data_IF_136949227632
#
_entry.id   IF_136949227632
#
_cell.length_a   1.000
_cell.length_b   1.000
_cell.length_c   1.000
_cell.angle_alpha   90.00
_cell.angle_beta   90.00
_cell.angle_gamma   90.00
#
_symmetry.space_group_name_H-M   'P 1'
#
loop_
_entity.id
_entity.type
_entity.pdbx_description
1 polymer ?
#
# COMPACT_ATOMS: atom_id res chain seq x y z
N UNK A 1 -16.28 -70.06 57.63
CA UNK A 1 -15.49 -69.91 56.49
C UNK A 1 -16.73 -68.72 55.90
N UNK A 2 -15.45 -67.82 56.54
CA UNK A 2 -16.36 -66.15 56.61
C UNK A 2 -15.79 -65.86 55.19
N UNK A 3 -16.53 -65.13 54.15
CA UNK A 3 -16.24 -64.49 52.86
C UNK A 3 -16.29 -63.05 53.58
N UNK A 4 -15.37 -62.15 53.71
CA UNK A 4 -15.05 -60.85 53.60
C UNK A 4 -15.51 -59.90 52.41
N UNK A 5 -16.77 -59.16 52.63
CA UNK A 5 -16.71 -57.89 51.19
C UNK A 5 -16.13 -56.97 51.72
N UNK A 6 -14.96 -56.30 50.81
CA UNK A 6 -14.94 -55.05 50.96
C UNK A 6 -15.55 -54.25 50.22
N UNK A 7 -16.09 -53.53 50.58
CA UNK A 7 -17.08 -52.07 49.51
C UNK A 7 -16.20 -51.51 49.08
N UNK A 8 -15.79 -51.02 48.04
CA UNK A 8 -14.99 -49.93 47.67
C UNK A 8 -15.46 -48.33 47.38
N UNK A 9 -15.53 -47.98 48.03
CA UNK A 9 -16.76 -46.14 47.75
C UNK A 9 -15.93 -45.48 47.31
N UNK A 10 -16.52 -45.39 45.93
CA UNK A 10 -15.61 -44.33 44.90
C UNK A 10 -16.25 -42.84 45.26
N UNK A 11 -15.35 -42.02 45.62
CA UNK A 11 -15.49 -40.68 45.53
C UNK A 11 -15.59 -40.13 44.57
N UNK A 12 -16.76 -40.21 43.65
CA UNK A 12 -16.75 -39.16 42.46
C UNK A 12 -16.56 -37.72 42.65
N UNK A 13 -15.40 -37.39 42.63
CA UNK A 13 -14.81 -35.41 42.82
C UNK A 13 -15.96 -34.99 41.53
N UNK A 14 -16.52 -34.78 41.62
CA UNK A 14 -17.63 -33.47 40.71
C UNK A 14 -16.44 -32.16 40.70
N UNK A 15 -15.72 -31.92 39.78
CA UNK A 15 -15.40 -31.06 39.56
C UNK A 15 -15.98 -29.91 38.91
N UNK A 16 -16.94 -29.06 39.93
CA UNK A 16 -17.95 -28.13 39.06
C UNK A 16 -16.77 -26.99 38.46
N UNK A 17 -16.67 -27.07 37.30
CA UNK A 17 -15.78 -26.22 36.57
C UNK A 17 -16.99 -24.82 36.84
N UNK A 18 -16.50 -24.02 37.80
CA UNK A 18 -16.73 -22.52 36.86
C UNK A 18 -16.72 -22.22 35.78
N UNK A 19 -17.19 -21.71 35.18
CA UNK A 19 -17.65 -21.46 33.97
C UNK A 19 -18.18 -20.34 34.08
N UNK A 20 -16.98 -18.92 34.64
CA UNK A 20 -17.02 -17.81 34.26
C UNK A 20 -17.98 -17.13 33.48
N UNK A 21 -19.59 -16.82 33.34
CA UNK A 21 -20.18 -16.43 32.94
C UNK A 21 -19.86 -14.74 32.67
N UNK A 22 -19.74 -14.66 31.51
CA UNK A 22 -19.24 -13.13 31.17
C UNK A 22 -20.97 -12.40 31.81
N UNK A 23 -20.86 -11.25 31.75
CA UNK A 23 -21.85 -10.67 32.02
C UNK A 23 -22.03 -9.68 31.19
N UNK A 24 -23.47 -9.52 30.47
CA UNK A 24 -23.60 -8.83 29.49
C UNK A 24 -23.71 -7.18 30.17
N UNK A 25 -22.49 -5.91 29.28
CA UNK A 25 -22.71 -4.66 30.03
C UNK A 25 -24.50 -4.37 30.15
N UNK A 26 -24.24 -3.30 31.07
CA UNK A 26 -25.52 -2.65 31.41
C UNK A 26 -26.79 -2.46 30.31
N UNK A 27 -28.00 -2.12 29.62
CA UNK A 27 -28.33 -1.62 28.31
C UNK A 27 -28.56 0.10 28.53
N UNK A 28 -28.13 0.68 29.19
CA UNK A 28 -27.75 1.67 29.44
C UNK A 28 -26.36 2.46 28.63
N UNK A 29 -25.61 1.66 29.61
CA UNK A 29 -23.86 1.94 28.86
C UNK A 29 -23.88 1.54 27.89
N UNK A 30 -24.76 0.15 27.38
CA UNK A 30 -24.51 -0.24 25.52
C UNK A 30 -24.84 0.51 24.59
N UNK A 31 -26.12 1.32 25.11
CA UNK A 31 -26.66 3.16 24.13
C UNK A 31 -25.32 3.78 24.26
N UNK A 32 -25.01 4.32 25.48
CA UNK A 32 -23.81 5.23 25.74
C UNK A 32 -23.12 4.96 24.70
N UNK A 33 -22.30 3.78 24.99
CA UNK A 33 -21.20 2.97 24.08
C UNK A 33 -21.35 3.97 22.65
N UNK A 34 -22.34 2.82 21.77
CA UNK A 34 -22.82 2.83 20.92
C UNK A 34 -23.38 4.28 20.21
N UNK A 35 -24.17 5.15 21.04
CA UNK A 35 -23.80 6.49 20.49
C UNK A 35 -22.72 7.13 20.59
N UNK A 36 -21.63 6.87 21.76
CA UNK A 36 -20.21 7.84 21.18
C UNK A 36 -19.68 6.86 19.93
N UNK A 37 -19.74 5.75 19.89
CA UNK A 37 -19.19 4.82 18.82
C UNK A 37 -19.26 5.35 17.33
N UNK A 38 -21.05 5.53 17.36
CA UNK A 38 -21.15 6.24 16.06
C UNK A 38 -20.95 7.36 15.70
N UNK A 39 -20.82 8.55 16.70
CA UNK A 39 -20.68 9.89 16.44
C UNK A 39 -19.10 10.18 16.47
N UNK A 40 -18.06 9.29 17.08
CA UNK A 40 -16.99 9.34 16.72
C UNK A 40 -16.64 9.25 15.81
N UNK A 41 -16.74 7.66 14.79
CA UNK A 41 -16.67 7.09 13.61
C UNK A 41 -17.13 7.49 12.34
N UNK A 42 -18.15 8.74 12.71
CA UNK A 42 -19.04 9.07 11.85
C UNK A 42 -19.72 7.72 11.06
N UNK A 43 -20.41 6.74 11.89
CA UNK A 43 -20.92 5.70 11.46
C UNK A 43 -22.17 5.92 11.20
N UNK A 44 -22.59 5.67 9.54
CA UNK A 44 -24.34 5.71 9.03
C UNK A 44 -25.19 5.07 9.64
N UNK A 45 -26.55 5.49 9.94
CA UNK A 45 -27.87 4.67 10.78
C UNK A 45 -28.15 3.26 10.31
N UNK A 46 -27.31 3.07 8.60
CA UNK A 46 -27.76 1.65 8.61
C UNK A 46 -26.89 0.76 9.31
N UNK A 47 -25.53 0.93 9.35
CA UNK A 47 -24.66 0.16 10.32
C UNK A 47 -25.40 -0.26 11.54
N UNK A 48 -25.48 -1.43 11.86
CA UNK A 48 -25.63 -2.27 12.98
C UNK A 48 -24.70 -2.11 14.27
N UNK A 49 -24.61 -1.63 15.23
CA UNK A 49 -23.57 -1.77 16.04
C UNK A 49 -23.74 -2.50 17.18
N UNK A 50 -22.83 -3.27 17.85
CA UNK A 50 -23.40 -4.91 18.65
C UNK A 50 -22.18 -4.33 19.80
N UNK A 51 -22.85 -4.54 20.61
CA UNK A 51 -21.64 -3.94 22.13
C UNK A 51 -21.54 -5.86 22.68
N UNK A 52 -20.49 -6.60 22.53
CA UNK A 52 -20.42 -7.93 23.38
C UNK A 52 -20.32 -7.78 24.57
N UNK A 53 -19.94 -8.98 25.72
CA UNK A 53 -19.73 -8.78 26.86
C UNK A 53 -18.50 -8.33 27.91
N UNK A 54 -19.16 -7.71 28.41
CA UNK A 54 -17.38 -7.81 29.21
C UNK A 54 -16.59 -8.67 29.61
N UNK A 55 -15.16 -8.03 29.91
CA UNK A 55 -14.01 -9.65 29.96
C UNK A 55 -13.45 -8.73 30.66
N UNK A 56 -12.39 -9.68 31.34
CA UNK A 56 -11.26 -9.05 32.17
C UNK A 56 -10.35 -8.78 31.47
N UNK A 57 -9.38 -7.48 31.37
CA UNK A 57 -8.68 -6.89 30.01
C UNK A 57 -6.61 -7.27 31.07
N UNK A 58 -5.90 -7.33 30.27
CA UNK A 58 -4.72 -7.08 31.05
C UNK A 58 -4.54 -5.82 31.60
N UNK A 59 -5.32 -4.65 31.47
CA UNK A 59 -4.69 -3.07 31.87
C UNK A 59 -5.83 -2.77 32.86
N UNK A 60 -4.98 -2.65 34.11
CA UNK A 60 -5.38 -2.40 35.46
C UNK A 60 -6.36 -1.15 35.44
N UNK A 61 -7.53 -1.58 35.99
CA UNK A 61 -9.09 -0.48 35.84
C UNK A 61 -9.87 -0.30 34.46
N UNK A 62 -9.48 -1.49 33.59
CA UNK A 62 -10.50 -1.70 32.67
C UNK A 62 -11.02 -3.01 31.77
N UNK A 63 -11.91 -3.01 31.84
CA UNK A 63 -12.32 -4.45 30.97
C UNK A 63 -12.32 -4.24 29.60
N UNK A 64 -12.09 -5.23 29.33
CA UNK A 64 -12.15 -5.51 27.29
C UNK A 64 -13.57 -5.78 26.95
N UNK A 65 -14.11 -4.85 25.79
CA UNK A 65 -15.37 -4.86 25.44
C UNK A 65 -15.22 -5.05 23.41
N UNK A 66 -15.78 -5.79 22.96
CA UNK A 66 -15.62 -6.33 21.37
C UNK A 66 -17.01 -5.49 20.84
N UNK A 67 -16.62 -4.59 19.98
CA UNK A 67 -17.76 -3.80 19.45
C UNK A 67 -17.66 -4.55 17.96
N UNK A 68 -18.86 -5.04 17.17
CA UNK A 68 -18.96 -5.31 16.33
C UNK A 68 -19.67 -4.50 15.03
N UNK A 69 -19.10 -4.03 14.12
CA UNK A 69 -20.20 -3.51 12.81
C UNK A 69 -20.34 -4.25 11.83
N UNK A 70 -22.09 -3.98 11.68
CA UNK A 70 -22.29 -4.87 10.38
C UNK A 70 -22.99 -4.14 9.53
N UNK A 71 -22.74 -3.71 8.11
CA UNK A 71 -23.14 -2.98 7.07
C UNK A 71 -23.07 -3.72 5.59
N UNK A 72 -24.45 -3.87 5.30
CA UNK A 72 -24.53 -5.09 4.20
C UNK A 72 -23.66 -6.15 4.05
N UNK A 73 -22.54 -6.78 3.31
CA UNK A 73 -22.15 -7.75 3.52
C UNK A 73 -20.65 -7.64 4.33
N UNK A 74 -20.42 -6.85 4.80
CA UNK A 74 -19.08 -6.45 4.96
C UNK A 74 -19.44 -6.17 7.15
N UNK A 75 -18.62 -7.00 7.60
CA UNK A 75 -18.64 -7.01 9.24
C UNK A 75 -17.20 -7.03 9.68
N UNK A 76 -17.02 -5.73 10.86
CA UNK A 76 -15.77 -5.77 11.40
C UNK A 76 -15.76 -5.49 12.52
N UNK A 77 -14.96 -5.97 13.04
CA UNK A 77 -14.85 -6.34 14.81
C UNK A 77 -13.69 -5.46 15.57
N UNK A 78 -13.99 -5.09 16.65
CA UNK A 78 -12.92 -4.51 16.99
C UNK A 78 -13.11 -3.95 18.55
N UNK A 79 -11.39 -4.63 19.37
CA UNK A 79 -11.47 -4.40 21.02
C UNK A 79 -11.36 -3.24 21.29
N UNK A 80 -11.99 -2.82 22.42
CA UNK A 80 -12.24 -1.39 23.12
C UNK A 80 -11.76 -2.13 24.77
N UNK A 81 -11.31 -0.96 25.53
CA UNK A 81 -11.14 -1.11 26.94
C UNK A 81 -12.13 -0.02 27.11
N UNK A 82 -12.83 -0.28 28.25
CA UNK A 82 -13.93 0.42 29.28
C UNK A 82 -13.40 0.62 30.71
N UNK A 83 -13.31 2.04 30.76
CA UNK A 83 -12.61 1.66 32.41
C UNK A 83 -13.80 1.29 32.99
N UNK A 84 -13.59 1.04 34.24
CA UNK A 84 -14.17 0.37 35.42
C UNK A 84 -15.56 1.41 36.08
N UNK A 85 -15.35 2.54 35.58
CA UNK A 85 -16.38 3.49 36.07
C UNK A 85 -17.28 4.12 35.44
N UNK A 86 -17.02 3.16 34.01
CA UNK A 86 -18.08 2.92 33.01
C UNK A 86 -18.11 4.50 31.82
N UNK A 87 -16.96 5.36 32.78
CA UNK A 87 -16.91 6.53 32.37
C UNK A 87 -15.77 6.96 31.09
N UNK A 88 -14.68 6.01 30.55
CA UNK A 88 -13.62 6.57 29.57
C UNK A 88 -13.97 4.65 28.63
N UNK A 89 -14.08 5.19 27.16
CA UNK A 89 -13.73 3.85 26.34
C UNK A 89 -12.57 4.12 25.52
N UNK A 90 -11.63 3.27 25.59
CA UNK A 90 -10.99 3.47 24.78
C UNK A 90 -10.93 2.26 23.45
N UNK A 91 -9.89 3.08 22.18
CA UNK A 91 -9.49 1.49 21.39
C UNK A 91 -8.49 1.41 21.35
N UNK A 92 -7.70 0.59 21.73
CA UNK A 92 -6.12 0.00 21.70
C UNK A 92 -6.09 -0.81 20.10
N UNK A 93 -4.50 -0.21 19.57
CA UNK A 93 -4.38 -1.17 18.35
C UNK A 93 -2.48 -1.74 19.11
N UNK A 94 -2.54 -3.18 19.11
CA UNK A 94 -1.74 -4.06 19.41
C UNK A 94 -0.76 -3.53 18.27
N UNK A 95 0.53 -3.56 18.31
CA UNK A 95 1.67 -3.70 17.32
C UNK A 95 2.37 -4.52 17.87
N UNK A 96 2.53 -5.64 16.98
CA UNK A 96 3.72 -6.68 16.97
C UNK A 96 5.21 -6.01 16.54
N UNK A 97 5.77 -5.93 17.73
CA UNK A 97 7.46 -5.02 17.94
C UNK A 97 8.29 -6.12 17.60
N UNK A 98 7.64 -7.26 17.14
CA UNK A 98 9.10 -8.49 16.58
C UNK A 98 8.87 -8.53 15.21
N UNK A 99 7.65 -7.85 14.39
CA UNK A 99 7.92 -8.03 13.16
C UNK A 99 8.22 -6.16 12.60
N UNK A 100 9.11 -5.81 11.46
CA UNK A 100 9.43 -5.33 11.14
C UNK A 100 8.05 -4.81 9.47
N UNK A 101 7.40 -4.03 10.09
CA UNK A 101 6.22 -3.65 9.60
C UNK A 101 6.49 -3.21 7.75
N UNK A 102 7.78 -2.78 7.24
CA UNK A 102 8.04 -2.35 6.15
C UNK A 102 9.11 -3.85 5.13
N UNK A 103 9.44 -4.63 6.28
CA UNK A 103 9.47 -5.64 5.18
C UNK A 103 8.44 -6.72 5.11
N UNK A 104 7.30 -6.68 6.14
CA UNK A 104 6.18 -7.42 5.61
C UNK A 104 5.41 -6.87 4.51
N UNK A 105 5.29 -5.08 3.82
CA UNK A 105 4.89 -4.69 3.15
C UNK A 105 5.57 -4.88 1.98
N UNK A 106 6.78 -5.40 2.21
CA UNK A 106 8.20 -6.00 0.83
C UNK A 106 7.81 -7.08 0.17
N UNK A 107 7.24 -8.18 0.95
CA UNK A 107 7.06 -9.28 1.33
C UNK A 107 5.60 -9.44 0.34
N UNK A 108 5.10 -8.87 0.80
CA UNK A 108 3.11 -8.51 -0.47
C UNK A 108 3.62 -7.97 -1.64
N UNK A 109 4.75 -7.52 -2.28
CA UNK A 109 4.95 -7.03 -3.99
C UNK A 109 5.58 -8.29 -4.49
N UNK A 110 4.86 -8.47 -5.35
CA UNK A 110 6.15 -9.06 -6.22
C UNK A 110 6.47 -8.78 -6.88
N UNK A 111 8.30 -8.35 -7.43
CA UNK A 111 8.89 -7.84 -7.92
C UNK A 111 9.26 -8.51 -9.26
N UNK A 112 8.77 -10.07 -9.19
CA UNK A 112 9.71 -10.35 -10.64
C UNK A 112 9.37 -10.47 -11.79
N UNK A 113 10.48 -10.04 -12.76
CA UNK A 113 10.13 -9.72 -14.35
C UNK A 113 9.79 -8.15 -13.94
N UNK A 114 9.63 -6.93 -12.99
CA UNK A 114 8.94 -6.16 -13.54
C UNK A 114 10.16 -5.19 -13.90
N UNK A 115 10.25 -4.11 -14.71
CA UNK A 115 11.30 -2.89 -15.18
C UNK A 115 12.06 -2.48 -13.68
N UNK A 116 13.37 -2.22 -14.38
CA UNK A 116 14.10 -1.56 -13.09
C UNK A 116 14.63 -0.70 -14.12
N UNK A 117 15.44 0.35 -13.30
CA UNK A 117 16.29 1.09 -13.33
C UNK A 117 17.34 1.22 -12.25
N UNK A 118 18.28 1.97 -12.45
CA UNK A 118 19.46 1.84 -11.27
C UNK A 118 20.25 0.91 -11.21
N UNK A 119 20.78 0.63 -9.86
CA UNK A 119 21.29 -0.87 -9.21
C UNK A 119 21.10 -2.24 -8.75
N UNK A 120 20.13 -3.13 -10.30
CA UNK A 120 19.66 -4.06 -9.89
C UNK A 120 20.09 -5.27 -8.43
N UNK A 121 21.22 -4.98 -8.12
CA UNK A 121 21.77 -5.35 -6.94
C UNK A 121 21.45 -4.44 -5.44
N UNK A 122 21.03 -3.76 -5.71
CA UNK A 122 21.00 -2.21 -4.39
C UNK A 122 20.12 -3.46 -3.53
N UNK A 123 20.95 -2.91 -2.14
CA UNK A 123 20.17 -3.29 -1.02
C UNK A 123 18.96 -2.50 -0.70
N UNK A 124 18.90 -1.26 -1.50
CA UNK A 124 17.51 -0.42 -1.27
C UNK A 124 16.93 -0.24 -2.46
N UNK A 125 15.82 -0.75 -2.61
CA UNK A 125 14.50 -0.92 -3.51
C UNK A 125 12.82 0.45 -3.29
N UNK A 126 13.43 1.14 -4.21
CA UNK A 126 12.48 1.95 -4.47
C UNK A 126 11.17 1.27 -5.38
N UNK A 127 10.27 0.74 -5.19
CA UNK A 127 9.14 0.17 -6.08
C UNK A 127 8.08 1.68 -6.13
N UNK A 128 7.56 1.88 -7.46
CA UNK A 128 6.34 2.52 -7.62
C UNK A 128 5.18 2.32 -8.64
N UNK A 129 4.78 2.31 -7.81
CA UNK A 129 3.16 2.02 -8.02
C UNK A 129 2.49 3.51 -8.95
N UNK A 130 2.35 3.46 -10.03
CA UNK A 130 2.46 4.48 -11.21
C UNK A 130 1.16 3.98 -12.01
N UNK A 131 0.95 5.12 -12.57
CA UNK A 131 -0.43 5.01 -13.86
C UNK A 131 0.09 6.12 -14.98
N UNK A 132 0.15 5.46 -16.01
CA UNK A 132 0.52 6.35 -17.46
C UNK A 132 0.18 7.27 -17.93
N UNK A 133 -1.42 7.50 -17.44
CA UNK A 133 -2.57 8.35 -17.57
C UNK A 133 -2.66 9.45 -16.72
N UNK A 134 -2.04 9.54 -15.39
CA UNK A 134 -1.64 10.30 -14.25
C UNK A 134 -1.26 11.68 -14.42
N UNK A 135 -1.05 12.82 -14.30
CA UNK A 135 -0.37 13.94 -14.38
C UNK A 135 0.37 13.76 -13.48
N UNK A 136 0.23 13.77 -12.24
CA UNK A 136 0.73 13.55 -11.01
C UNK A 136 2.33 12.63 -10.95
N UNK A 137 2.13 11.22 -11.67
CA UNK A 137 3.57 10.40 -12.31
C UNK A 137 3.72 11.24 -13.66
N UNK A 138 2.81 11.29 -14.68
CA UNK A 138 3.98 12.85 -15.18
C UNK A 138 4.57 13.55 -15.16
N UNK A 139 4.66 14.17 -13.91
CA UNK A 139 5.46 15.02 -13.29
C UNK A 139 6.17 14.86 -12.63
N UNK A 140 6.45 13.37 -12.25
CA UNK A 140 7.28 12.59 -11.15
C UNK A 140 8.40 12.11 -12.27
N UNK A 141 7.97 11.73 -13.30
CA UNK A 141 8.82 11.15 -14.26
C UNK A 141 9.65 12.22 -14.89
N UNK A 142 9.19 13.19 -15.27
CA UNK A 142 9.60 14.51 -15.65
C UNK A 142 10.94 15.49 -14.77
N UNK A 143 10.43 14.94 -13.52
CA UNK A 143 11.35 15.79 -12.29
C UNK A 143 12.31 15.64 -11.48
N UNK A 144 11.60 14.32 -11.23
CA UNK A 144 11.79 13.89 -9.74
C UNK A 144 13.00 13.02 -10.43
N UNK A 145 12.47 11.81 -11.24
CA UNK A 145 13.03 10.49 -11.33
C UNK A 145 14.83 10.87 -11.70
N UNK A 146 14.79 12.18 -12.82
CA UNK A 146 15.92 12.16 -13.94
C UNK A 146 17.28 12.70 -12.42
N UNK A 147 16.61 13.30 -11.84
CA UNK A 147 17.31 13.67 -10.27
C UNK A 147 17.68 12.85 -9.62
N UNK A 148 17.00 11.85 -9.39
CA UNK A 148 17.16 10.73 -8.34
C UNK A 148 17.68 9.63 -8.72
N UNK A 149 17.92 9.26 -10.18
CA UNK A 149 18.71 8.38 -11.14
C UNK A 149 20.29 8.72 -10.96
N UNK A 150 20.56 10.39 -11.43
CA UNK A 150 22.03 11.12 -11.59
C UNK A 150 22.81 10.56 -9.95
N UNK A 151 21.56 10.71 -8.72
CA UNK A 151 22.36 10.91 -7.82
C UNK A 151 21.99 9.27 -6.81
N UNK A 152 21.60 8.80 -7.05
CA UNK A 152 21.37 7.02 -6.50
C UNK A 152 21.44 5.95 -7.28
N UNK A 153 21.51 6.16 -9.07
CA UNK A 153 21.40 5.37 -9.87
C UNK A 153 22.49 4.03 -9.43
N UNK A 154 23.08 4.24 -9.05
CA UNK A 154 23.98 3.62 -8.70
C UNK A 154 24.52 2.84 -7.15
N UNK A 155 23.30 3.36 -6.47
CA UNK A 155 23.12 2.56 -4.85
C UNK A 155 21.61 1.78 -4.84
N UNK A 156 20.65 2.71 -5.44
CA UNK A 156 19.10 2.21 -5.67
C UNK A 156 18.94 1.57 -6.59
N UNK A 157 17.54 0.34 -6.59
CA UNK A 157 16.94 0.10 -7.53
C UNK A 157 15.54 0.33 -7.37
N UNK A 158 14.96 0.90 -8.63
CA UNK A 158 14.13 1.54 -8.91
C UNK A 158 13.13 0.39 -10.07
N UNK A 159 12.12 0.06 -9.23
CA UNK A 159 11.41 -1.01 -9.66
C UNK A 159 9.86 -0.47 -10.01
N UNK A 160 9.70 -0.47 -11.68
CA UNK A 160 7.90 0.21 -12.26
C UNK A 160 6.86 -0.93 -11.78
N UNK A 161 6.11 -0.26 -11.18
CA UNK A 161 4.33 -1.68 -10.89
C UNK A 161 3.53 -0.50 -11.56
N UNK A 162 2.54 -1.26 -11.98
CA UNK A 162 1.34 -0.64 -12.76
C UNK A 162 0.46 -0.64 -11.82
N UNK A 163 -0.41 0.08 -11.21
CA UNK A 163 -1.76 0.85 -10.77
C UNK A 163 -2.34 1.63 -11.38
N UNK A 164 -2.95 1.55 -12.90
CA UNK A 164 -3.86 2.18 -13.83
C UNK A 164 -5.28 2.82 -13.07
N UNK A 165 -5.40 4.11 -12.73
CA UNK A 165 -6.69 4.73 -11.94
C UNK A 165 -7.86 4.26 -13.28
N UNK A 166 -8.62 2.90 -13.49
CA UNK A 166 -9.64 2.87 -14.66
C UNK A 166 -10.41 3.62 -14.69
N UNK A 167 -10.76 3.98 -13.54
CA UNK A 167 -12.15 5.12 -13.05
C UNK A 167 -12.15 6.49 -13.44
N UNK A 168 -10.87 6.87 -14.17
CA UNK A 168 -10.80 8.31 -14.49
C UNK A 168 -9.70 8.75 -15.37
N UNK A 169 -9.19 7.28 -15.78
CA UNK A 169 -7.96 7.33 -16.86
C UNK A 169 -8.45 6.07 -17.45
N UNK A 170 -8.52 6.78 -18.80
CA UNK A 170 -9.25 5.73 -19.61
C UNK A 170 -8.49 4.63 -20.68
N UNK A 171 -7.51 5.43 -21.08
CA UNK A 171 -6.26 4.59 -21.21
C UNK A 171 -4.77 3.81 -20.52
N UNK A 172 -5.09 4.26 -19.65
CA UNK A 172 -3.75 3.83 -18.81
C UNK A 172 -3.76 2.66 -18.77
N UNK A 173 -4.72 1.50 -18.74
CA UNK A 173 -4.68 -0.21 -18.83
C UNK A 173 -4.17 -0.15 -20.14
N UNK A 174 -4.24 0.39 -20.98
CA UNK A 174 -4.12 -0.01 -22.40
C UNK A 174 -2.52 0.36 -22.77
N UNK A 175 -2.05 1.59 -22.02
CA UNK A 175 -0.68 2.16 -22.10
C UNK A 175 0.42 0.71 -20.93
N UNK A 176 -0.23 0.50 -20.09
CA UNK A 176 0.64 -0.51 -19.35
C UNK A 176 0.99 -1.97 -20.18
N UNK A 177 -0.44 -2.33 -20.55
CA UNK A 177 0.22 -3.01 -21.22
C UNK A 177 1.15 -3.38 -22.36
N UNK A 178 0.98 -2.18 -23.17
CA UNK A 178 1.59 -2.21 -24.34
C UNK A 178 3.12 -1.90 -23.43
N UNK A 179 3.68 -1.13 -22.48
CA UNK A 179 4.64 -0.80 -21.70
C UNK A 179 5.40 -2.44 -21.48
N UNK A 180 4.21 -3.03 -21.02
CA UNK A 180 4.93 -4.33 -20.19
C UNK A 180 5.52 -5.79 -21.78
N UNK A 181 4.68 -5.69 -22.82
CA UNK A 181 5.12 -5.94 -24.29
C UNK A 181 6.57 -5.62 -24.37
N UNK A 182 7.00 -4.67 -24.05
CA UNK A 182 8.11 -3.90 -24.73
C UNK A 182 9.14 -4.28 -23.23
N UNK A 183 8.58 -4.34 -22.17
CA UNK A 183 9.49 -5.21 -20.80
C UNK A 183 9.69 -6.40 -21.35
N UNK A 184 9.22 -7.45 -21.84
CA UNK A 184 9.11 -8.18 -21.84
C UNK A 184 10.27 -9.07 -22.63
N UNK A 185 10.93 -8.16 -23.61
CA UNK A 185 12.06 -8.07 -24.68
C UNK A 185 12.78 -7.22 -24.70
N UNK A 186 12.90 -6.33 -23.87
CA UNK A 186 13.75 -5.17 -23.51
C UNK A 186 13.38 -3.98 -22.22
N UNK A 187 13.96 -3.86 -21.66
CA UNK A 187 13.69 -3.40 -20.03
C UNK A 187 14.14 -1.48 -20.82
N UNK A 188 15.30 -1.55 -21.28
CA UNK A 188 15.21 -0.06 -21.99
C UNK A 188 14.58 0.45 -22.75
N UNK A 189 13.75 -0.39 -23.35
CA UNK A 189 12.77 -0.27 -24.88
C UNK A 189 11.14 0.38 -23.52
N UNK A 190 11.30 -0.23 -22.48
CA UNK A 190 9.82 -0.37 -21.85
C UNK A 190 10.40 1.03 -20.84
N UNK A 191 11.77 1.64 -20.62
CA UNK A 191 11.87 2.69 -20.21
C UNK A 191 11.75 4.32 -20.77
N UNK A 192 12.18 4.13 -22.01
CA UNK A 192 12.05 4.78 -23.30
C UNK A 192 10.53 5.31 -23.02
N UNK A 193 9.84 4.09 -23.91
CA UNK A 193 8.01 4.30 -23.93
C UNK A 193 8.25 5.03 -22.55
N UNK A 194 8.17 4.50 -21.49
CA UNK A 194 7.41 5.00 -20.27
C UNK A 194 7.90 6.53 -19.87
N UNK A 195 8.88 6.96 -20.21
CA UNK A 195 9.70 8.24 -20.22
C UNK A 195 8.47 9.27 -20.96
N UNK A 196 8.36 8.32 -22.64
CA UNK A 196 8.08 9.19 -23.57
C UNK A 196 6.41 9.61 -23.20
N UNK A 197 5.63 8.54 -22.92
CA UNK A 197 4.35 9.17 -22.97
C UNK A 197 4.24 9.87 -21.77
N UNK A 198 4.89 9.36 -20.37
CA UNK A 198 4.70 10.55 -19.14
C UNK A 198 4.94 11.90 -19.66
N UNK A 199 6.33 12.19 -20.20
CA UNK A 199 6.20 13.78 -21.38
C UNK A 199 5.25 13.66 -21.98
N UNK A 200 4.45 13.33 -22.78
CA UNK A 200 3.87 13.65 -23.48
C UNK A 200 2.48 13.29 -23.96
N UNK A 201 1.55 12.87 -22.61
CA UNK A 201 0.17 12.53 -22.53
C UNK A 201 -0.73 13.34 -23.23
N UNK A 202 -0.17 14.88 -23.54
CA UNK A 202 -0.93 15.55 -24.67
C UNK A 202 -1.41 14.64 -26.23
N UNK A 203 -0.27 14.32 -26.21
CA UNK A 203 -0.16 13.25 -27.82
C UNK A 203 -1.55 12.22 -27.89
N UNK A 204 -1.57 11.52 -26.47
CA UNK A 204 -2.44 10.22 -26.66
C UNK A 204 -4.04 11.64 -26.22
N UNK A 205 -3.74 12.65 -24.99
CA UNK A 205 -5.43 12.80 -25.07
C UNK A 205 -5.63 13.79 -25.88
N UNK A 206 -5.06 14.22 -27.09
CA UNK A 206 -5.44 14.80 -28.23
C UNK A 206 -6.43 14.16 -29.24
N UNK A 207 -6.04 12.73 -29.07
CA UNK A 207 -7.18 11.75 -30.16
C UNK A 207 -8.72 11.87 -30.04
N UNK A 208 -9.60 11.28 -30.60
CA UNK A 208 -10.77 11.77 -30.25
C UNK A 208 -11.15 10.35 -30.44
N UNK A 209 -11.47 9.73 -29.00
CA UNK A 209 -12.27 9.08 -28.39
C UNK A 209 -11.00 7.79 -28.84
N UNK A 210 -11.37 6.47 -27.98
CA UNK A 210 -10.70 5.73 -26.81
C UNK A 210 -10.04 5.04 -28.38
N UNK A 211 -10.44 4.71 -28.93
CA UNK A 211 -9.73 3.56 -30.23
C UNK A 211 -8.73 4.78 -30.72
N UNK A 212 -9.28 5.46 -30.89
CA UNK A 212 -7.96 6.82 -32.01
C UNK A 212 -6.63 6.91 -30.40
N UNK A 213 -6.91 6.96 -29.64
CA UNK A 213 -5.98 6.75 -28.44
C UNK A 213 -5.35 5.61 -27.99
N UNK A 214 -5.91 4.11 -28.16
CA UNK A 214 -5.40 3.06 -28.25
C UNK A 214 -4.45 2.92 -29.60
N UNK A 215 -5.28 2.91 -30.59
CA UNK A 215 -4.06 3.15 -31.95
C UNK A 215 -2.95 4.10 -31.73
N UNK A 216 -3.01 5.34 -31.20
CA UNK A 216 -1.83 5.73 -30.90
C UNK A 216 -0.75 5.24 -30.07
N UNK A 217 -1.06 4.61 -29.28
CA UNK A 217 -0.10 4.05 -28.16
C UNK A 217 0.42 2.60 -28.72
N UNK A 218 -0.42 2.01 -29.68
CA UNK A 218 -0.33 0.54 -30.07
C UNK A 218 1.32 0.90 -30.73
N UNK A 219 0.95 2.15 -32.11
CA UNK A 219 1.85 2.71 -33.29
C UNK A 219 3.06 3.20 -32.47
N UNK A 220 3.25 4.09 -31.02
CA UNK A 220 4.06 4.55 -29.99
C UNK A 220 4.97 2.98 -29.53
N UNK A 221 4.04 2.10 -29.21
CA UNK A 221 4.85 0.68 -28.83
C UNK A 221 5.78 0.39 -29.49
N UNK A 222 4.84 0.19 -31.29
CA UNK A 222 5.78 -0.63 -32.27
C UNK A 222 6.92 0.03 -32.49
N UNK A 223 7.04 1.98 -32.44
CA UNK A 223 8.12 2.39 -33.56
C UNK A 223 9.17 2.13 -32.17
N UNK A 224 8.96 2.00 -31.07
CA UNK A 224 9.74 1.90 -29.54
C UNK A 224 10.47 0.54 -29.93
N UNK A 225 9.61 -0.68 -30.18
CA UNK A 225 10.11 -1.63 -30.28
C UNK A 225 11.06 -2.15 -31.52
N UNK A 226 10.88 -1.03 -33.16
CA UNK A 226 11.88 -0.84 -34.14
C UNK A 226 13.16 -0.24 -33.95
N UNK A 227 13.07 0.68 -32.96
CA UNK A 227 14.24 1.48 -32.24
C UNK A 227 14.76 0.46 -31.87
N UNK A 228 14.67 -0.26 -30.63
CA UNK A 228 15.17 -1.45 -30.05
C UNK A 228 15.14 -2.65 -30.47
N UNK A 229 15.35 -2.89 -31.89
CA UNK A 229 15.68 -4.00 -32.74
C UNK A 229 14.84 -5.23 -32.55
N UNK A 230 13.14 -4.85 -31.66
CA UNK A 230 12.83 -6.17 -30.93
C UNK A 230 12.11 -7.22 -31.77
N UNK A 231 12.10 -8.24 -31.53
CA UNK A 231 10.58 -9.14 -32.49
C UNK A 231 9.14 -8.78 -32.57
N UNK A 232 9.47 -8.01 -33.72
CA UNK A 232 8.15 -7.16 -33.99
C UNK A 232 6.59 -8.21 -34.14
N UNK A 233 7.03 -9.42 -34.86
CA UNK A 233 5.97 -10.25 -34.91
C UNK A 233 5.26 -10.87 -33.24
N UNK A 234 6.56 -10.89 -32.38
CA UNK A 234 6.49 -11.09 -30.97
C UNK A 234 5.58 -10.25 -30.44
N UNK A 235 5.97 -8.85 -30.56
CA UNK A 235 5.29 -7.53 -29.91
C UNK A 235 4.04 -6.85 -30.30
N UNK A 236 3.77 -7.52 -31.31
CA UNK A 236 2.59 -7.00 -32.28
C UNK A 236 1.59 -8.11 -31.90
N UNK A 237 1.75 -9.48 -31.66
CA UNK A 237 0.87 -10.07 -30.92
C UNK A 237 1.03 -9.84 -29.98
N UNK A 238 1.71 -9.28 -29.17
CA UNK A 238 1.47 -8.92 -27.08
C UNK A 238 0.88 -7.85 -27.28
N UNK A 239 0.65 -6.72 -27.87
CA UNK A 239 -0.47 -5.08 -28.08
C UNK A 239 -1.48 -5.61 -28.33
N UNK A 240 -1.57 -6.55 -29.52
CA UNK A 240 -2.96 -7.13 -30.06
C UNK A 240 -3.68 -7.99 -28.91
N UNK A 241 -2.91 -8.76 -28.26
CA UNK A 241 -3.95 -9.36 -26.71
C UNK A 241 -4.27 -9.01 -26.21
N UNK A 242 -3.60 -7.80 -25.78
CA UNK A 242 -4.09 -6.66 -24.89
C UNK A 242 -4.35 -7.55 -23.30
N UNK A 243 -3.29 -8.56 -23.17
CA UNK A 243 -3.59 -9.42 -21.69
C UNK A 243 -3.29 -8.46 -20.75
N UNK A 244 -3.89 -7.99 -19.50
CA UNK A 244 -4.32 -7.37 -18.63
C UNK A 244 -3.87 -7.97 -17.11
N UNK A 245 -3.72 -9.80 -17.50
CA UNK A 245 -3.27 -10.63 -16.06
C UNK A 245 -1.90 -9.71 -14.99
N UNK A 246 -1.02 -9.46 -15.95
CA UNK A 246 0.38 -9.18 -14.99
C UNK A 246 -0.16 -7.27 -14.22
N UNK A 247 -0.96 -6.23 -15.43
CA UNK A 247 -1.45 -5.23 -14.43
C UNK A 247 -2.37 -5.66 -13.65
N UNK A 248 -3.28 -6.68 -13.20
CA UNK A 248 -4.46 -6.90 -12.33
C UNK A 248 -3.54 -7.43 -11.32
N UNK A 249 -2.54 -8.05 -11.28
CA UNK A 249 -1.82 -8.79 -10.08
C UNK A 249 -1.27 -7.92 -9.56
N UNK A 250 -0.40 -6.64 -10.53
CA UNK A 250 0.15 -5.81 -10.02
C UNK A 250 -0.91 -4.77 -8.77
N UNK A 251 -2.16 -4.61 -9.31
CA UNK A 251 -3.32 -3.86 -8.78
C UNK A 251 -3.35 -4.54 -7.55
N UNK A 252 -3.43 -5.29 -7.46
CA UNK A 252 -3.72 -6.40 -6.21
C UNK A 252 -2.74 -6.63 -4.98
N UNK A 253 -1.11 -6.64 -5.45
CA UNK A 253 -0.19 -6.13 -4.56
C UNK A 253 -0.05 -4.90 -3.79
N UNK A 254 -0.59 -3.66 -4.85
CA UNK A 254 -0.52 -2.46 -4.30
C UNK A 254 -2.03 -2.39 -3.33
N UNK A 255 -3.01 -2.96 -3.90
CA UNK A 255 -4.02 -3.23 -2.64
C UNK A 255 -3.59 -3.73 -1.76
N UNK A 256 -3.08 -4.82 -1.34
CA UNK A 256 -2.37 -5.83 0.00
C UNK A 256 -1.68 -4.84 0.78
N UNK A 257 -0.98 -3.80 -0.32
CA UNK A 257 -0.08 -2.39 0.85
C UNK A 257 -0.62 -1.74 1.14
N UNK A 258 -2.17 -1.18 0.54
CA UNK A 258 -2.87 -0.08 0.90
C UNK A 258 -2.78 0.77 0.23
N UNK A 259 -2.65 0.76 -1.39
CA UNK A 259 -2.39 2.05 -1.96
C UNK A 259 -3.86 1.99 -2.65
N UNK A 260 -3.96 3.54 -2.72
CA UNK A 260 -5.08 4.34 -3.27
C UNK A 260 -5.28 4.94 -4.78
N UNK A 261 -4.22 5.36 -4.23
CA UNK A 261 -3.44 6.71 -5.84
C UNK A 261 -2.05 6.38 -6.37
N UNK A 262 -1.96 7.20 -7.60
CA UNK A 262 -0.90 7.35 -8.01
C UNK A 262 0.14 8.74 -8.34
N UNK A 263 0.77 8.88 -7.96
CA UNK A 263 2.52 7.46 -7.69
C UNK A 263 2.08 7.66 -6.33
N UNK A 264 2.50 6.22 -5.94
CA UNK A 264 2.81 5.79 -3.82
C UNK A 264 4.03 5.04 -4.33
N UNK A 265 5.18 5.45 -3.73
CA UNK A 265 6.42 4.89 -3.91
C UNK A 265 6.65 3.89 -2.67
N UNK A 266 7.37 3.07 -2.17
CA UNK A 266 7.34 2.24 -0.98
C UNK A 266 9.56 2.14 -0.96
N UNK A 267 9.99 3.11 -0.28
CA UNK A 267 11.20 3.18 0.13
C UNK A 267 11.36 1.67 1.41
N UNK A 268 12.29 0.70 0.58
CA UNK A 268 12.24 -0.17 1.51
C UNK A 268 10.96 -1.11 1.93
N UNK A 269 10.22 -0.96 2.00
CA UNK A 269 8.76 -1.19 2.21
C UNK A 269 8.08 0.26 2.83
N UNK A 270 8.76 1.37 3.19
CA UNK A 270 8.35 2.78 4.13
C UNK A 270 7.20 3.11 3.07
N UNK A 271 6.44 3.68 2.51
CA UNK A 271 5.21 3.95 2.08
C UNK A 271 5.54 6.18 2.02
N UNK A 272 5.77 6.01 1.12
CA UNK A 272 5.69 7.32 0.36
C UNK A 272 4.50 7.79 -0.33
N UNK A 273 3.14 8.79 -0.10
CA UNK A 273 2.26 9.10 -0.88
C UNK A 273 2.89 10.68 -1.84
N UNK A 274 2.06 10.31 -3.05
CA UNK A 274 1.95 11.25 -3.98
C UNK A 274 3.33 11.67 -4.63
N UNK A 275 3.21 12.80 -5.24
CA UNK A 275 3.97 13.16 -5.78
C UNK A 275 4.99 14.64 -4.80
N UNK A 276 5.85 13.78 -3.99
CA UNK A 276 6.83 14.51 -2.83
C UNK A 276 7.80 15.23 -3.65
N UNK A 277 8.23 16.45 -2.79
CA UNK A 277 9.78 17.35 -3.39
C UNK A 277 10.50 15.95 -2.92
N UNK A 278 11.37 16.65 -4.04
CA UNK A 278 12.69 15.95 -3.87
C UNK A 278 13.95 16.15 -2.79
N UNK A 279 13.51 16.60 -1.94
CA UNK A 279 14.18 16.98 -0.38
C UNK A 279 13.72 15.97 0.14
N UNK A 280 12.32 15.79 0.06
CA UNK A 280 11.89 14.36 0.97
C UNK A 280 12.10 12.95 0.75
N UNK A 281 11.92 12.97 -0.72
CA UNK A 281 12.86 11.78 -1.49
C UNK A 281 14.09 11.20 -1.03
N UNK A 282 14.93 12.65 -0.90
CA UNK A 282 16.12 12.06 -0.50
C UNK A 282 16.17 12.12 0.70
N UNK A 283 15.55 12.63 1.76
CA UNK A 283 15.91 12.55 2.92
C UNK A 283 15.35 10.59 3.26
N UNK A 284 14.41 10.16 2.65
CA UNK A 284 14.04 9.23 2.77
C UNK A 284 15.28 8.10 2.20
N UNK A 285 15.85 8.19 0.88
CA UNK A 285 16.62 7.38 0.54
C UNK A 285 17.82 7.20 1.40
N UNK A 286 18.31 8.27 1.99
CA UNK A 286 19.48 8.69 2.55
C UNK A 286 19.42 8.11 4.00
N UNK A 287 18.26 7.92 4.54
CA UNK A 287 17.81 6.97 5.35
C UNK A 287 17.77 5.56 5.30
N UNK A 288 17.54 5.27 3.98
CA UNK A 288 17.52 3.77 3.76
C UNK A 288 18.85 3.26 4.08
N UNK A 289 19.87 3.94 3.24
CA UNK A 289 20.64 3.82 2.46
C UNK A 289 21.74 3.63 3.96
N UNK A 290 21.27 4.30 4.85
CA UNK A 290 22.13 4.33 6.26
C UNK A 290 21.90 2.52 7.02
N UNK A 291 20.71 2.62 6.97
CA UNK A 291 19.90 1.56 7.39
C UNK A 291 20.57 0.25 6.97
N UNK A 292 20.91 0.35 5.61
CA UNK A 292 21.55 -1.14 4.88
C UNK A 292 23.25 -1.11 5.21
N UNK A 293 23.38 0.06 5.49
CA UNK A 293 25.03 0.13 5.65
C UNK A 293 25.60 1.05 4.23
N UNK A 294 25.00 1.33 3.24
CA UNK A 294 25.85 1.91 1.84
C UNK A 294 25.94 3.66 2.47
N UNK A 295 26.44 4.03 2.08
CA UNK A 295 26.88 5.36 1.98
C UNK A 295 26.43 6.01 1.01
N UNK A 296 25.50 7.05 1.88
CA UNK A 296 24.86 8.45 0.74
C UNK A 296 25.55 8.77 0.16
N UNK A 297 24.76 9.56 -0.80
CA UNK A 297 25.72 10.81 -1.88
C UNK A 297 25.82 11.91 -1.45
N UNK A 298 26.78 12.74 -2.36
CA UNK A 298 26.89 13.94 -1.18
C UNK A 298 26.34 14.73 -2.03
N UNK A 299 25.10 15.39 -1.36
CA UNK A 299 24.49 16.15 -1.81
C UNK A 299 24.80 17.83 -1.84
N UNK A 300 24.96 18.52 -3.15
CA UNK A 300 25.48 19.72 -3.21
C UNK A 300 24.31 20.50 -2.68
N UNK A 301 24.61 21.03 -1.19
CA UNK A 301 24.21 22.25 -0.61
C UNK A 301 23.39 23.23 -1.42
N UNK A 302 22.92 23.63 -2.43
CA UNK A 302 22.68 25.09 -2.97
C UNK A 302 22.08 25.71 -1.42
N UNK A 303 22.86 26.47 -0.83
CA UNK A 303 22.64 28.01 0.18
C UNK A 303 21.71 28.24 -0.37
N UNK A 304 20.13 28.43 -0.05
CA UNK A 304 19.16 29.42 -0.61
C UNK A 304 19.83 30.37 0.85
N UNK A 305 20.46 31.10 0.79
CA UNK A 305 20.56 32.51 1.37
C UNK A 305 19.62 33.57 0.93
N UNK A 306 18.51 33.49 2.31
CA UNK A 306 17.61 34.55 1.68
C UNK A 306 17.96 35.47 3.06
N UNK A 307 18.67 36.40 1.76
CA UNK A 307 18.62 38.14 2.31
C UNK A 307 17.32 38.70 3.13
N UNK A 308 17.90 38.67 4.12
CA UNK A 308 16.26 39.31 4.53
C UNK A 308 16.91 40.67 4.62
N UNK A 309 16.28 41.73 3.65
CA UNK A 309 16.50 42.96 3.54
C UNK A 309 15.38 43.33 4.71
N UNK A 310 15.74 43.61 5.75
CA UNK A 310 14.85 44.70 6.73
C UNK A 310 14.47 45.97 5.72
N UNK A 311 13.25 46.64 5.60
CA UNK A 311 13.13 47.60 5.69
C UNK A 311 13.28 48.62 6.98
N UNK A 312 14.50 49.69 6.38
CA UNK A 312 15.22 50.71 6.89
C UNK A 312 13.81 51.80 6.65
N UNK A 313 13.16 52.54 7.44
CA UNK A 313 12.61 53.54 7.58
C UNK A 313 12.46 54.64 6.68
#
# INVERSE_FOLDING_TARGET
MTLLRRSILVLILVCLGCSAQLAPAPSDLIQKIERQVRATYSIPASVKISVGPLRPSDFANYDAVTITMEGGEKKQTYEFLLSKDGKTLARMTKLDLTKDPYVEAMKKIDLSGRPIRGNKDAKVVVVNFDDFECPFCSRMHQTLFPELLKEYGDRVEFVYKDYPLTEIHPWATHAAVDANCLAAQNNDAYWEFADHIHASQREVNSEKGRDAQFATLDRLTLEQGQKHNLDQSKLQACVKAQNEDAIKASMRDAEGVGVTATPTLFVNGQEMDGALPISEMRAALDRALEQAGVPTPSHSTATTTSESKSPTK
#
